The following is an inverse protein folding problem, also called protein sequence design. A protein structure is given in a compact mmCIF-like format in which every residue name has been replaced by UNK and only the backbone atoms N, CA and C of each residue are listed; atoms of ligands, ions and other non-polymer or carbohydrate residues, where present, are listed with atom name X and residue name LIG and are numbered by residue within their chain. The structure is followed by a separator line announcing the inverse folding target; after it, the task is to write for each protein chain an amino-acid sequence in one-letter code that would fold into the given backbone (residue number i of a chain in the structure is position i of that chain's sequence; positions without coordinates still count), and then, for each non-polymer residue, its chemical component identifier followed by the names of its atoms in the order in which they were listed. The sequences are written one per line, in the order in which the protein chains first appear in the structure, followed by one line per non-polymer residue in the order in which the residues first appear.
data_IF_760897985445
#
_entry.id   IF_760897985445
#
_cell.length_a   1.000
_cell.length_b   1.000
_cell.length_c   1.000
_cell.angle_alpha   90.00
_cell.angle_beta   90.00
_cell.angle_gamma   90.00
#
_symmetry.space_group_name_H-M   'P 1'
#
loop_
_entity.id
_entity.type
_entity.pdbx_description
1 polymer ?
#
# COMPACT_ATOMS: atom_id res chain seq x y z
N UNK A 1 24.99 -8.69 12.11
CA UNK A 1 24.33 -10.00 11.48
C UNK A 1 23.03 -9.02 10.47
N UNK A 2 23.28 -9.05 9.31
CA UNK A 2 22.01 -8.07 8.24
C UNK A 2 20.95 -8.90 8.62
N UNK A 3 19.95 -7.88 8.77
CA UNK A 3 18.76 -9.23 8.49
C UNK A 3 18.24 -9.62 6.68
N UNK A 4 18.23 -10.74 6.66
CA UNK A 4 17.67 -11.43 5.17
C UNK A 4 16.90 -10.21 4.98
N UNK A 5 16.84 -9.86 3.81
CA UNK A 5 15.83 -9.07 2.52
C UNK A 5 16.05 -10.09 1.67
N UNK A 6 14.70 -10.75 1.55
CA UNK A 6 13.76 -11.70 0.07
C UNK A 6 13.11 -10.27 0.32
N UNK A 7 12.99 -10.44 -1.55
CA UNK A 7 12.54 -10.17 -2.15
C UNK A 7 11.37 -11.18 -2.65
N UNK A 8 9.81 -10.99 -3.02
CA UNK A 8 9.25 -11.77 -3.40
C UNK A 8 8.25 -11.67 -4.58
N UNK A 9 8.05 -11.62 -5.73
CA UNK A 9 6.91 -11.24 -6.51
C UNK A 9 5.78 -11.76 -5.95
N UNK A 10 4.62 -10.81 -5.68
CA UNK A 10 3.13 -11.91 -5.70
C UNK A 10 2.60 -11.73 -7.15
N UNK A 11 2.65 -12.50 -8.15
CA UNK A 11 2.16 -12.51 -9.49
C UNK A 11 0.38 -13.54 -9.19
N UNK A 12 0.22 -14.52 -8.72
CA UNK A 12 -1.08 -14.95 -8.75
C UNK A 12 -1.16 -15.86 -7.09
N UNK A 13 -2.31 -15.65 -6.68
CA UNK A 13 -3.04 -16.40 -5.23
C UNK A 13 -2.16 -17.79 -5.08
N UNK A 14 -2.17 -18.69 -6.07
CA UNK A 14 -2.03 -19.86 -5.45
C UNK A 14 -0.53 -20.04 -5.86
N UNK A 15 0.25 -19.74 -6.40
CA UNK A 15 1.79 -18.94 -6.54
C UNK A 15 2.32 -18.70 -5.42
N UNK A 16 1.45 -17.88 -4.83
CA UNK A 16 1.91 -17.11 -3.88
C UNK A 16 2.19 -17.56 -2.28
N UNK A 17 0.98 -18.55 -2.02
CA UNK A 17 1.19 -19.25 -0.98
C UNK A 17 2.41 -20.33 -0.97
N UNK A 18 2.78 -21.23 -1.78
CA UNK A 18 4.25 -21.89 -1.51
C UNK A 18 5.54 -21.10 -1.52
N UNK A 19 5.43 -19.83 -1.82
CA UNK A 19 6.56 -19.29 -2.39
C UNK A 19 6.85 -18.34 -0.86
N UNK A 20 5.69 -18.18 -0.34
CA UNK A 20 5.71 -17.41 1.44
C UNK A 20 5.91 -18.30 2.26
N UNK A 21 5.27 -19.94 1.78
CA UNK A 21 5.21 -20.62 3.16
C UNK A 21 6.91 -21.13 3.06
N UNK A 22 8.08 -21.19 2.21
CA UNK A 22 8.96 -21.10 2.35
C UNK A 22 10.31 -20.11 2.27
N UNK A 23 9.93 -18.91 1.97
CA UNK A 23 9.95 -17.28 2.33
C UNK A 23 10.00 -17.80 3.83
N UNK A 24 9.22 -17.67 4.52
CA UNK A 24 8.74 -17.35 6.12
C UNK A 24 9.37 -19.00 6.61
N UNK A 25 9.82 -19.93 5.90
CA UNK A 25 10.13 -21.46 6.42
C UNK A 25 11.82 -20.79 7.07
N UNK A 26 12.30 -20.56 5.58
CA UNK A 26 13.74 -19.90 5.68
C UNK A 26 14.10 -18.77 6.96
N UNK A 27 13.43 -17.88 6.83
CA UNK A 27 13.55 -16.65 7.30
C UNK A 27 12.46 -16.65 8.59
N UNK A 28 12.16 -17.81 10.16
CA UNK A 28 11.57 -17.57 10.30
C UNK A 28 11.54 -16.43 11.60
N UNK A 29 12.78 -15.99 11.26
CA UNK A 29 12.80 -14.48 12.73
C UNK A 29 12.16 -13.08 11.58
N UNK A 30 11.23 -13.41 10.28
CA UNK A 30 11.06 -12.36 9.95
C UNK A 30 9.22 -11.87 10.57
N UNK A 31 9.83 -10.27 11.49
CA UNK A 31 8.89 -9.60 12.20
C UNK A 31 8.13 -8.37 11.17
N UNK A 32 8.38 -8.13 9.85
CA UNK A 32 7.72 -7.15 9.07
C UNK A 32 7.94 -7.30 7.66
N UNK A 33 6.50 -7.08 7.20
CA UNK A 33 6.90 -7.26 5.33
C UNK A 33 6.20 -5.95 5.05
N UNK A 34 6.82 -5.05 3.89
CA UNK A 34 6.25 -4.29 2.99
C UNK A 34 5.97 -4.59 1.87
N UNK A 35 4.82 -3.40 0.85
CA UNK A 35 4.06 -4.16 -0.17
C UNK A 35 4.47 -3.09 -0.71
N UNK A 36 4.57 -2.66 -2.27
CA UNK A 36 5.07 -1.26 -2.69
C UNK A 36 3.93 -1.34 -4.29
N UNK A 37 2.94 -1.90 -3.93
CA UNK A 37 1.85 -1.93 -4.88
C UNK A 37 0.68 -2.41 -4.45
N UNK A 38 -0.70 -1.86 -4.83
CA UNK A 38 -1.83 -1.90 -4.52
C UNK A 38 -2.44 -3.39 -3.66
N UNK A 39 -1.48 -4.28 -4.06
CA UNK A 39 -1.92 -5.99 -3.76
C UNK A 39 -1.79 -6.61 -2.11
N UNK A 40 -1.37 -5.38 -1.17
CA UNK A 40 -1.05 -5.88 -0.06
C UNK A 40 -1.99 -6.55 0.55
N UNK A 41 -3.27 -6.42 0.15
CA UNK A 41 -4.40 -7.82 0.58
C UNK A 41 -4.28 -8.76 0.16
N UNK A 42 -3.49 -9.50 -0.62
CA UNK A 42 -2.56 -10.62 -1.33
C UNK A 42 -1.93 -10.60 0.13
N UNK A 43 -0.94 -10.25 0.69
CA UNK A 43 0.05 -11.10 1.89
C UNK A 43 -0.66 -10.71 3.08
N UNK A 44 -1.54 -9.78 3.26
CA UNK A 44 -2.48 -9.83 4.50
C UNK A 44 -3.31 -10.86 4.81
N UNK A 45 -3.96 -11.33 3.22
CA UNK A 45 -4.90 -12.96 3.29
C UNK A 45 -4.02 -14.30 3.49
N UNK A 46 -2.87 -13.96 3.51
CA UNK A 46 -1.74 -15.09 3.40
C UNK A 46 -1.50 -15.19 5.30
N UNK A 47 -1.01 -13.73 5.86
CA UNK A 47 -1.03 -13.89 6.84
C UNK A 47 -1.89 -14.02 8.04
N UNK A 48 -2.57 -13.92 8.14
CA UNK A 48 -4.16 -14.06 8.62
C UNK A 48 -4.60 -15.76 8.43
N UNK A 49 -4.68 -16.31 7.33
CA UNK A 49 -4.91 -18.14 6.79
C UNK A 49 -4.01 -18.66 7.62
N UNK A 50 -2.58 -18.23 7.69
CA UNK A 50 -1.40 -18.78 9.05
C UNK A 50 -1.17 -18.33 9.59
N UNK A 51 -2.30 -17.47 10.40
CA UNK A 51 -2.22 -17.00 12.24
C UNK A 51 -0.79 -16.34 12.52
N UNK A 52 -0.02 -15.26 11.53
CA UNK A 52 0.78 -14.97 11.62
C UNK A 52 0.29 -13.69 12.15
N UNK A 53 0.30 -13.81 13.51
CA UNK A 53 0.00 -12.17 13.84
C UNK A 53 0.89 -11.76 14.25
N UNK A 54 2.58 -11.88 14.50
CA UNK A 54 3.96 -11.26 15.01
C UNK A 54 4.26 -10.36 13.90
N UNK A 55 3.68 -10.95 12.23
CA UNK A 55 4.43 -10.01 11.79
C UNK A 55 3.52 -8.50 11.13
N UNK A 56 4.24 -7.48 11.04
CA UNK A 56 3.66 -5.76 11.11
C UNK A 56 3.28 -6.14 9.51
N UNK A 57 2.71 -5.79 8.86
CA UNK A 57 2.48 -5.19 7.09
C UNK A 57 2.44 -4.16 7.15
N UNK A 58 2.98 -3.62 6.19
CA UNK A 58 2.51 -2.11 5.29
C UNK A 58 2.59 -1.98 4.00
N UNK A 59 1.08 -1.49 3.74
CA UNK A 59 1.09 -1.64 2.33
C UNK A 59 0.98 -0.19 1.06
N UNK A 60 0.62 -0.52 0.18
CA UNK A 60 -0.03 1.08 -0.10
C UNK A 60 -0.82 0.84 -1.12
N UNK A 61 -1.42 1.93 -0.91
CA UNK A 61 -2.96 2.34 -1.56
C UNK A 61 -4.26 2.11 -1.06
N UNK A 62 -5.55 2.75 -1.30
CA UNK A 62 -6.46 2.62 -0.23
C UNK A 62 -7.44 2.27 -1.11
N UNK A 63 -7.25 1.06 -1.75
CA UNK A 63 -8.56 0.31 -2.62
C UNK A 63 -8.82 -0.38 -1.13
N UNK A 64 -10.12 -0.75 -1.87
CA UNK A 64 -11.33 -1.40 -0.93
C UNK A 64 -10.94 -2.70 0.07
N UNK A 65 -10.05 -3.70 -0.89
CA UNK A 65 -9.60 -4.51 -0.27
C UNK A 65 -8.65 -4.33 0.70
N UNK A 66 -7.48 -3.65 0.60
CA UNK A 66 -6.41 -3.11 1.57
C UNK A 66 -7.14 -2.53 2.68
N UNK A 67 -7.96 -1.99 2.17
CA UNK A 67 -9.19 -0.76 2.92
C UNK A 67 -9.73 -1.54 4.53
N UNK A 68 -10.18 -2.93 4.08
CA UNK A 68 -10.87 -3.59 4.91
C UNK A 68 -9.94 -4.86 5.35
N UNK A 69 -8.48 -5.08 5.20
CA UNK A 69 -7.59 -5.81 5.95
C UNK A 69 -7.03 -4.38 6.57
N UNK A 70 -6.93 -3.20 6.84
CA UNK A 70 -6.30 -2.14 7.41
C UNK A 70 -7.52 -2.45 9.25
N UNK A 71 -8.61 -2.11 8.43
CA UNK A 71 -9.89 -2.25 9.15
C UNK A 71 -9.78 -3.09 10.32
N UNK A 72 -9.97 -4.19 9.93
CA UNK A 72 -9.39 -6.24 10.47
C UNK A 72 -8.39 -6.39 11.80
N UNK A 73 -7.51 -4.94 11.66
CA UNK A 73 -5.93 -5.21 12.00
C UNK A 73 -5.05 -6.05 11.41
N UNK A 74 -5.32 -6.94 9.92
CA UNK A 74 -4.30 -7.59 9.50
C UNK A 74 -3.16 -6.87 9.09
N UNK A 75 -3.26 -5.79 8.37
CA UNK A 75 -2.52 -4.68 7.83
C UNK A 75 -2.09 -3.57 8.92
N UNK A 76 -0.97 -3.46 9.43
CA UNK A 76 -0.38 -2.36 10.27
C UNK A 76 -0.54 -1.09 9.86
N UNK A 77 -0.19 -0.81 8.51
CA UNK A 77 -0.46 0.76 8.01
C UNK A 77 -0.63 0.56 6.35
N UNK A 78 -1.32 1.64 6.10
CA UNK A 78 -1.33 2.22 4.85
C UNK A 78 -0.58 3.25 4.00
N UNK A 79 0.18 3.25 2.83
CA UNK A 79 0.75 4.79 2.69
C UNK A 79 -0.46 5.21 1.76
N UNK A 80 -0.94 6.23 1.74
CA UNK A 80 -2.06 6.62 0.78
C UNK A 80 -1.56 7.80 -0.21
N UNK A 81 -1.88 7.51 -1.55
CA UNK A 81 -1.23 8.77 -2.25
C UNK A 81 -2.14 9.82 -2.93
N UNK A 82 -3.35 9.69 -2.63
CA UNK A 82 -4.35 10.30 -2.95
C UNK A 82 -4.41 10.48 -4.44
N UNK A 83 -4.78 9.25 -5.15
CA UNK A 83 -4.67 9.39 -6.65
C UNK A 83 -5.89 10.47 -7.67
N UNK A 84 -6.82 10.60 -6.71
CA UNK A 84 -8.08 11.13 -7.12
C UNK A 84 -7.18 13.11 -7.46
N UNK A 85 -6.86 13.66 -6.31
CA UNK A 85 -6.47 14.58 -6.16
C UNK A 85 -4.78 15.14 -7.44
N UNK A 86 -4.25 13.91 -7.30
CA UNK A 86 -3.08 13.89 -8.35
C UNK A 86 -3.55 13.73 -10.03
N UNK A 87 -4.77 13.53 -10.01
CA UNK A 87 -5.24 13.52 -11.22
C UNK A 87 -5.90 14.88 -11.75
N UNK A 88 -6.61 15.29 -10.89
CA UNK A 88 -6.78 16.63 -10.75
C UNK A 88 -6.46 17.37 -10.75
N UNK A 89 -5.29 17.26 -10.30
CA UNK A 89 -3.87 18.49 -10.57
C UNK A 89 -3.57 18.21 -12.05
N UNK A 90 -2.89 16.85 -12.28
CA UNK A 90 -2.37 16.98 -13.49
C UNK A 90 -3.12 17.01 -14.80
N UNK A 91 -4.66 17.48 -14.78
CA UNK A 91 -5.16 17.62 -15.57
C UNK A 91 -5.88 19.08 -15.38
N UNK A 92 -5.73 19.93 -14.50
CA UNK A 92 -5.83 21.35 -14.41
C UNK A 92 -4.77 22.10 -14.58
N UNK A 93 -3.31 21.21 -14.43
CA UNK A 93 -1.60 21.73 -14.48
C UNK A 93 -2.11 22.06 -16.79
N UNK A 94 -2.54 21.20 -17.06
CA UNK A 94 -2.53 20.87 -18.43
C UNK A 94 -3.58 22.07 -19.26
N UNK A 95 -4.53 21.90 -18.62
CA UNK A 95 -5.63 23.46 -18.80
C UNK A 95 -5.12 24.54 -18.79
N UNK A 96 -4.26 24.67 -17.92
CA UNK A 96 -3.92 25.94 -17.52
C UNK A 96 -2.66 26.12 -18.34
N UNK A 97 -2.11 24.99 -18.83
CA UNK A 97 -0.68 25.26 -20.14
C UNK A 97 -1.14 25.82 -21.49
N UNK A 98 -2.24 24.67 -21.57
CA UNK A 98 -2.79 24.61 -23.44
C UNK A 98 -3.66 26.10 -23.19
N UNK A 99 -4.78 26.70 -22.34
CA UNK A 99 -5.70 27.76 -22.38
C UNK A 99 -4.92 29.13 -22.12
N UNK A 100 -4.44 29.31 -21.06
CA UNK A 100 -3.60 30.25 -20.13
C UNK A 100 -2.34 30.35 -20.94
N UNK A 101 -1.71 29.29 -21.48
CA UNK A 101 -0.29 29.42 -21.44
C UNK A 101 0.76 29.42 -20.29
N UNK A 102 0.65 29.09 -19.62
CA UNK A 102 0.81 29.20 -18.08
C UNK A 102 1.50 27.99 -17.85
N UNK A 103 3.02 27.85 -18.04
CA UNK A 103 3.73 26.71 -17.73
C UNK A 103 3.31 26.04 -16.66
N UNK A 104 3.66 24.80 -16.41
CA UNK A 104 3.92 23.61 -15.39
C UNK A 104 4.65 23.84 -14.32
N UNK A 105 4.76 23.86 -13.20
CA UNK A 105 5.80 23.68 -12.17
C UNK A 105 6.74 22.29 -12.83
N UNK A 106 7.91 22.26 -12.77
CA UNK A 106 8.43 21.02 -13.19
C UNK A 106 8.28 19.86 -12.24
N UNK A 107 8.11 20.43 -11.06
CA UNK A 107 8.09 19.37 -9.91
C UNK A 107 6.34 20.06 -8.84
N UNK A 108 5.76 18.71 -8.73
CA UNK A 108 4.53 18.90 -7.84
C UNK A 108 4.46 17.94 -6.87
N UNK A 109 5.15 18.35 -5.44
CA UNK A 109 4.59 17.54 -4.62
C UNK A 109 3.43 17.21 -3.52
N UNK A 110 2.76 15.95 -3.90
CA UNK A 110 1.79 15.63 -3.20
C UNK A 110 1.70 14.57 -2.16
N UNK A 111 1.19 15.56 -0.99
CA UNK A 111 1.47 14.96 0.20
C UNK A 111 1.09 13.35 0.35
N UNK A 112 1.52 12.62 1.15
CA UNK A 112 1.58 11.23 1.36
C UNK A 112 0.97 11.05 3.02
N UNK A 113 -0.46 10.44 3.01
CA UNK A 113 -0.77 9.84 4.16
C UNK A 113 -0.75 8.82 4.76
N UNK A 114 -0.36 8.20 6.15
CA UNK A 114 -0.44 7.51 6.91
C UNK A 114 -1.57 6.81 7.53
N UNK A 115 -2.24 5.59 7.19
CA UNK A 115 -3.48 4.99 7.22
C UNK A 115 -3.58 3.68 8.27
N UNK A 116 -3.39 4.47 9.37
CA UNK A 116 -3.56 3.39 10.70
C UNK A 116 -5.52 2.78 10.99
N UNK A 117 -5.37 1.68 11.25
CA UNK A 117 -7.13 1.10 11.87
C UNK A 117 -7.79 2.39 12.52
N UNK A 118 -7.27 3.00 13.10
CA UNK A 118 -7.81 3.99 13.95
C UNK A 118 -8.71 5.99 13.13
N UNK A 119 -7.56 6.09 12.40
CA UNK A 119 -7.88 7.01 11.41
C UNK A 119 -8.36 6.62 10.01
N UNK A 120 -8.57 5.62 9.33
CA UNK A 120 -9.22 5.11 8.10
C UNK A 120 -10.18 5.46 7.75
N UNK A 121 -11.64 5.69 9.38
CA UNK A 121 -12.72 5.81 8.77
C UNK A 121 -12.55 7.19 8.77
N UNK A 122 -12.07 7.99 9.07
CA UNK A 122 -11.75 9.57 8.75
C UNK A 122 -11.72 9.97 7.44
N UNK A 123 -10.66 8.80 7.14
CA UNK A 123 -9.66 9.40 5.37
C UNK A 123 -11.04 9.19 4.47
N UNK A 124 -12.40 8.43 4.66
CA UNK A 124 -12.83 8.01 3.32
C UNK A 124 -13.77 9.17 2.99
N UNK A 125 -14.22 9.86 4.14
CA UNK A 125 -14.94 11.44 4.43
C UNK A 125 -14.63 12.83 3.87
N UNK A 126 -12.94 12.83 3.49
CA UNK A 126 -12.30 13.57 3.19
C UNK A 126 -12.04 13.46 1.90
N UNK A 127 -12.02 12.51 1.04
CA UNK A 127 -11.94 12.46 -0.30
C UNK A 127 -12.68 13.55 -1.07
N UNK A 128 -12.04 15.03 -0.89
CA UNK A 128 -12.49 16.22 -2.00
C UNK A 128 -11.13 16.45 -2.53
#
# INVERSE_FOLDING_TARGET
SHPARGRCRLRRPACNGRVLDEMFRENPSIAGAVTFNSTCYILAGYLAARRRDGVRLVGYDVIRRNGEMLSAGVVTALVAQRPEAQGYRAVMALCEWLVEGRAPSKINNMPIDILLKENIPYYKNNII
#
